data_IF_411455520678
#
_entry.id   IF_411455520678
#
_cell.length_a   1.000
_cell.length_b   1.000
_cell.length_c   1.000
_cell.angle_alpha   90.00
_cell.angle_beta   90.00
_cell.angle_gamma   90.00
#
_symmetry.space_group_name_H-M   'P 1'
#
loop_
_entity.id
_entity.type
_entity.pdbx_description
1 polymer ?
#
# COMPACT_ATOMS: atom_id res chain seq x y z
N UNK A 1 15.31 23.96 0.16
CA UNK A 1 15.38 24.23 1.97
C UNK A 1 13.35 24.19 2.36
N UNK A 2 12.67 24.83 1.51
CA UNK A 2 11.30 24.55 1.38
C UNK A 2 10.72 23.02 2.23
N UNK A 3 11.17 22.29 1.12
CA UNK A 3 11.13 21.15 1.01
C UNK A 3 11.28 19.93 2.52
N UNK A 4 12.46 20.12 2.97
CA UNK A 4 12.89 19.47 4.82
C UNK A 4 12.18 20.53 5.48
N UNK A 5 11.76 21.41 5.76
CA UNK A 5 11.41 22.17 6.50
C UNK A 5 10.04 21.77 7.19
N UNK A 6 9.18 21.18 6.02
CA UNK A 6 8.07 20.99 5.85
C UNK A 6 8.10 19.42 6.12
N UNK A 7 9.18 18.70 5.64
CA UNK A 7 8.83 17.29 6.70
C UNK A 7 9.23 17.12 7.37
N UNK A 8 10.14 18.62 7.94
CA UNK A 8 10.69 18.35 9.77
C UNK A 8 9.62 18.74 10.10
N UNK A 9 8.20 19.15 9.93
CA UNK A 9 6.85 19.62 10.68
C UNK A 9 5.92 18.67 10.42
N UNK A 10 5.94 17.87 9.58
CA UNK A 10 5.00 16.79 9.70
C UNK A 10 5.57 15.67 10.39
N UNK A 11 7.06 15.52 10.20
CA UNK A 11 7.64 14.23 11.65
C UNK A 11 7.08 14.54 12.45
N UNK A 12 7.35 16.05 13.17
CA UNK A 12 7.33 16.49 14.56
C UNK A 12 5.64 16.23 15.01
N UNK A 13 4.72 16.41 13.78
CA UNK A 13 3.44 16.15 14.32
C UNK A 13 2.99 14.40 14.34
N UNK A 14 3.52 13.94 13.71
CA UNK A 14 3.40 12.20 14.10
C UNK A 14 3.65 11.91 15.58
N UNK A 15 5.31 12.23 15.86
CA UNK A 15 5.94 12.28 16.97
C UNK A 15 5.31 13.24 18.27
N UNK A 16 3.98 13.93 17.73
CA UNK A 16 3.52 14.89 18.74
C UNK A 16 1.93 14.14 19.57
N UNK A 17 1.76 12.99 18.39
CA UNK A 17 0.70 12.30 18.06
C UNK A 17 1.42 10.66 18.82
N UNK A 18 2.26 10.42 19.09
CA UNK A 18 3.11 9.03 19.89
C UNK A 18 3.19 8.24 18.48
N UNK A 19 3.50 8.39 17.16
CA UNK A 19 3.29 7.45 16.25
C UNK A 19 5.12 7.97 15.98
N UNK A 20 5.79 6.89 16.74
CA UNK A 20 7.13 6.78 16.35
C UNK A 20 7.36 4.74 16.63
N UNK A 21 8.26 5.04 15.40
CA UNK A 21 9.42 3.70 14.90
C UNK A 21 10.04 3.15 15.64
N UNK A 22 10.24 1.79 15.99
CA UNK A 22 11.09 1.23 16.54
C UNK A 22 11.97 0.79 15.38
N UNK A 23 13.17 1.59 15.18
CA UNK A 23 14.08 0.63 14.53
C UNK A 23 14.65 -0.24 14.64
N UNK A 24 14.82 -0.86 13.42
CA UNK A 24 15.31 -2.60 13.70
C UNK A 24 16.63 -2.65 12.45
N UNK A 25 17.29 -3.48 13.37
CA UNK A 25 18.80 -3.69 12.16
C UNK A 25 18.84 -4.15 10.63
N UNK A 26 17.12 -5.14 10.85
CA UNK A 26 16.84 -5.82 9.25
C UNK A 26 16.19 -4.98 8.40
N UNK A 27 15.88 -3.75 9.15
CA UNK A 27 15.21 -2.67 8.03
C UNK A 27 16.16 -2.20 6.60
N UNK A 28 15.48 -3.05 5.45
CA UNK A 28 16.20 -2.37 4.38
C UNK A 28 15.19 -1.79 3.22
N UNK A 29 15.64 -0.88 2.46
CA UNK A 29 14.93 -0.39 1.39
C UNK A 29 15.46 -1.09 0.14
N UNK A 30 13.67 -1.32 -0.89
CA UNK A 30 14.28 -1.69 -1.88
C UNK A 30 13.26 -0.97 -2.71
N UNK A 31 13.79 -0.78 -3.88
CA UNK A 31 12.72 -0.22 -5.00
C UNK A 31 13.22 1.61 -5.37
N UNK A 32 14.53 1.60 -5.05
CA UNK A 32 15.50 3.02 -5.04
C UNK A 32 14.39 4.39 -4.42
N UNK A 33 14.64 5.74 -4.91
CA UNK A 33 14.17 6.83 -4.19
C UNK A 33 12.34 6.62 -4.20
N UNK A 34 11.88 5.76 -4.87
CA UNK A 34 10.37 5.62 -4.67
C UNK A 34 10.11 3.73 -3.99
N UNK A 35 11.15 3.48 -3.18
CA UNK A 35 11.38 2.02 -2.60
C UNK A 35 10.22 2.36 -1.37
N UNK A 36 10.64 0.70 -0.67
CA UNK A 36 9.27 0.62 0.75
C UNK A 36 10.39 -0.17 1.67
N UNK A 37 10.48 0.29 2.19
CA UNK A 37 11.52 -0.22 3.51
C UNK A 37 10.42 -1.57 4.23
N UNK A 38 11.29 -2.89 4.49
CA UNK A 38 10.92 -3.84 4.67
C UNK A 38 12.05 -4.86 5.59
N UNK A 39 11.68 -5.25 6.76
CA UNK A 39 12.44 -6.68 7.43
C UNK A 39 12.42 -7.57 6.62
N UNK A 40 13.72 -7.43 5.64
CA UNK A 40 14.48 -8.47 4.95
C UNK A 40 14.05 -9.83 5.62
N UNK A 41 14.66 -10.13 7.29
CA UNK A 41 14.80 -11.43 7.94
C UNK A 41 13.43 -12.31 7.73
N UNK A 42 12.37 -11.85 7.68
CA UNK A 42 11.03 -12.37 7.63
C UNK A 42 10.79 -12.63 5.66
N UNK A 43 11.60 -12.73 5.30
CA UNK A 43 11.35 -13.23 3.57
C UNK A 43 12.37 -14.15 3.13
N UNK A 44 11.91 -14.65 2.60
CA UNK A 44 13.14 -15.83 1.42
C UNK A 44 11.79 -15.87 0.08
N UNK A 45 12.44 -17.18 -0.80
CA UNK A 45 12.20 -17.37 -1.85
C UNK A 45 10.69 -17.64 -2.19
N UNK A 46 10.26 -18.31 -1.14
CA UNK A 46 8.97 -18.83 -1.15
C UNK A 46 7.88 -17.85 -0.28
N UNK A 47 8.31 -16.97 0.01
CA UNK A 47 7.27 -15.70 1.02
C UNK A 47 6.45 -15.39 -0.23
N UNK A 48 5.18 -15.14 0.44
CA UNK A 48 3.93 -14.50 -0.45
C UNK A 48 3.48 -13.02 -0.51
N UNK A 49 4.26 -12.65 -1.38
CA UNK A 49 3.92 -10.95 -1.49
C UNK A 49 2.77 -10.25 -2.34
N UNK A 50 2.37 -9.55 -1.62
CA UNK A 50 0.67 -8.83 -2.74
C UNK A 50 1.40 -7.44 -2.50
N UNK A 51 1.44 -6.98 -3.62
CA UNK A 51 1.89 -5.46 -4.12
C UNK A 51 0.68 -4.39 -4.52
N UNK A 52 -0.40 -3.70 -3.78
CA UNK A 52 -1.67 -3.53 -4.25
C UNK A 52 -1.21 -2.07 -4.46
N UNK A 53 -1.99 -1.56 -5.48
CA UNK A 53 -1.59 -0.43 -6.30
C UNK A 53 -0.19 -0.27 -6.61
N UNK A 54 0.07 -0.44 -7.96
CA UNK A 54 1.31 -0.38 -8.50
C UNK A 54 1.37 0.63 -9.38
N UNK A 55 0.23 1.10 -9.94
CA UNK A 55 0.58 2.49 -10.61
C UNK A 55 0.97 1.97 -11.90
N UNK A 56 2.37 3.14 -12.35
CA UNK A 56 3.00 2.94 -13.39
C UNK A 56 4.79 3.08 -12.66
N UNK A 57 4.29 2.23 -11.43
CA UNK A 57 6.18 2.12 -11.37
C UNK A 57 5.96 0.56 -10.47
N UNK A 58 6.75 -0.11 -10.61
CA UNK A 58 7.33 -1.52 -9.95
C UNK A 58 8.20 -1.69 -9.28
N UNK A 59 9.17 -0.13 -9.19
CA UNK A 59 10.68 -1.33 -8.93
C UNK A 59 10.84 -1.46 -7.75
N UNK A 60 10.10 -1.57 -6.94
CA UNK A 60 9.63 -1.93 -5.60
C UNK A 60 9.88 -3.59 -5.49
N UNK A 61 8.48 -4.09 -6.52
CA UNK A 61 8.53 -5.55 -7.26
C UNK A 61 9.92 -6.23 -7.68
N UNK A 62 10.21 -5.18 -8.10
CA UNK A 62 11.28 -5.92 -9.08
C UNK A 62 12.44 -6.58 -8.28
N UNK A 63 12.59 -5.13 -7.31
CA UNK A 63 13.57 -5.49 -6.44
C UNK A 63 13.50 -6.34 -5.56
N UNK A 64 12.31 -6.84 -5.11
CA UNK A 64 11.96 -7.88 -4.06
C UNK A 64 12.53 -9.42 -4.61
N UNK A 65 11.84 -8.94 -6.12
CA UNK A 65 11.99 -10.33 -6.99
C UNK A 65 13.47 -10.29 -7.58
N UNK A 66 14.11 -9.46 -7.52
CA UNK A 66 15.58 -10.13 -7.97
C UNK A 66 16.54 -10.24 -6.92
N UNK A 67 16.40 -9.75 -5.68
CA UNK A 67 17.20 -9.57 -4.79
C UNK A 67 16.46 -11.12 -3.59
N UNK A 68 15.41 -11.59 -3.65
CA UNK A 68 15.50 -12.53 -2.49
C UNK A 68 14.57 -13.62 -3.45
N UNK A 69 14.72 -13.74 -4.77
CA UNK A 69 14.25 -14.54 -5.76
C UNK A 69 12.49 -14.97 -4.91
N UNK A 70 11.74 -14.07 -4.54
CA UNK A 70 10.14 -14.42 -4.56
C UNK A 70 9.61 -14.43 -5.46
N UNK A 71 8.20 -14.50 -5.16
CA UNK A 71 7.09 -13.89 -6.67
C UNK A 71 6.58 -12.75 -5.74
N UNK A 72 6.05 -12.04 -6.69
CA UNK A 72 5.28 -10.98 -6.44
C UNK A 72 4.08 -11.10 -7.32
N UNK A 73 2.86 -11.03 -6.26
CA UNK A 73 1.65 -10.38 -6.92
C UNK A 73 0.99 -9.36 -6.66
N UNK A 74 0.89 -8.83 -7.90
CA UNK A 74 0.52 -7.23 -8.31
C UNK A 74 -0.58 -7.40 -8.28
N UNK A 75 -1.39 -6.11 -7.70
CA UNK A 75 -3.32 -5.93 -8.08
C UNK A 75 -3.00 -3.87 -8.34
N UNK A 76 -4.08 -4.01 -9.40
CA UNK A 76 -4.53 -2.74 -9.51
C UNK A 76 -5.41 -2.30 -10.36
N UNK A 77 -6.92 -1.96 -9.99
CA UNK A 77 -8.19 -2.10 -11.14
C UNK A 77 -8.09 -1.24 -12.07
N UNK A 78 -7.25 0.04 -12.35
CA UNK A 78 -7.39 1.08 -13.17
C UNK A 78 -6.76 0.59 -14.37
N UNK A 79 -7.31 1.45 -15.08
CA UNK A 79 -7.58 1.48 -17.15
C UNK A 79 -6.26 1.31 -16.94
N UNK A 80 -5.70 2.46 -16.28
CA UNK A 80 -4.19 2.91 -17.05
C UNK A 80 -3.51 2.09 -16.65
N UNK A 81 -3.42 1.77 -15.23
CA UNK A 81 -2.06 0.86 -14.66
C UNK A 81 -1.96 -0.52 -15.23
N UNK A 82 -3.40 -1.09 -15.85
CA UNK A 82 -3.23 -2.19 -16.79
C UNK A 82 -2.67 -1.98 -18.03
N UNK A 83 -2.82 -0.97 -18.55
CA UNK A 83 -2.27 -0.68 -19.92
C UNK A 83 -0.90 0.00 -20.03
N UNK A 84 -0.45 0.14 -18.64
CA UNK A 84 0.91 0.80 -18.63
C UNK A 84 2.09 -0.72 -18.65
N UNK A 85 1.03 -1.70 -17.32
CA UNK A 85 2.24 -3.09 -17.15
C UNK A 85 1.76 -3.77 -18.56
N UNK A 86 0.43 -4.14 -19.27
CA UNK A 86 0.54 -4.79 -20.54
C UNK A 86 1.75 -4.72 -21.31
N UNK A 87 2.27 -3.48 -21.43
CA UNK A 87 3.85 -2.83 -22.04
C UNK A 87 5.15 -3.29 -21.69
N UNK A 88 4.82 -3.87 -20.43
CA UNK A 88 6.10 -3.90 -19.73
C UNK A 88 6.91 -5.93 -20.08
N UNK A 89 7.86 -5.89 -20.15
CA UNK A 89 8.59 -7.11 -20.21
C UNK A 89 8.67 -7.42 -18.68
N UNK A 90 8.18 -8.50 -18.32
CA UNK A 90 7.75 -8.96 -16.79
C UNK A 90 8.01 -10.57 -17.21
N UNK A 91 8.88 -11.10 -15.26
CA UNK A 91 9.27 -12.19 -15.43
C UNK A 91 8.03 -13.05 -14.94
N UNK A 92 7.73 -14.14 -14.75
CA UNK A 92 6.81 -15.44 -14.21
C UNK A 92 6.87 -15.22 -12.83
N UNK A 93 8.02 -13.94 -12.19
CA UNK A 93 7.50 -14.19 -10.62
C UNK A 93 6.79 -12.95 -10.10
N UNK A 94 6.23 -12.33 -11.38
CA UNK A 94 5.88 -11.04 -11.48
C UNK A 94 4.42 -11.53 -12.02
N UNK A 95 3.68 -11.76 -11.16
CA UNK A 95 2.05 -11.69 -11.35
C UNK A 95 0.92 -11.00 -10.95
N UNK A 96 0.43 -10.10 -12.15
CA UNK A 96 -0.49 -8.98 -12.14
C UNK A 96 -2.17 -9.48 -12.26
N UNK A 97 -2.77 -8.89 -11.20
CA UNK A 97 -4.36 -9.25 -11.43
C UNK A 97 -4.97 -8.02 -11.11
N UNK A 98 -5.88 -7.51 -12.66
CA UNK A 98 -6.45 -6.55 -12.44
C UNK A 98 -7.56 -6.41 -11.56
N UNK A 99 -7.48 -6.04 -10.41
CA UNK A 99 -8.40 -6.19 -9.29
C UNK A 99 -7.81 -5.13 -8.34
N UNK A 100 -8.64 -4.20 -7.87
CA UNK A 100 -8.30 -3.27 -6.61
C UNK A 100 -8.79 -4.34 -5.00
N UNK A 101 -7.82 -3.55 -3.82
CA UNK A 101 -8.29 -4.25 -2.46
C UNK A 101 -9.23 -3.16 -1.76
N UNK A 102 -10.60 -3.78 -1.66
CA UNK A 102 -11.64 -3.19 -0.77
C UNK A 102 -11.66 -3.80 0.93
N UNK A 103 -12.69 -2.81 1.30
CA UNK A 103 -13.39 -3.33 2.40
C UNK A 103 -14.14 -4.72 1.99
N UNK A 104 -15.16 -5.23 1.04
CA UNK A 104 -15.38 -5.71 0.61
C UNK A 104 -15.62 -6.19 -0.99
N UNK A 105 -16.14 -7.17 -1.21
CA UNK A 105 -16.29 -7.74 -2.58
C UNK A 105 -17.28 -6.99 -3.59
N UNK A 106 -16.71 -6.59 -4.52
CA UNK A 106 -17.46 -6.08 -5.38
C UNK A 106 -17.01 -4.98 -6.53
N UNK A 107 -17.90 -3.86 -6.80
CA UNK A 107 -17.34 -3.04 -8.18
C UNK A 107 -17.13 -1.27 -6.45
N UNK A 108 -15.97 -0.43 -6.85
CA UNK A 108 -15.61 0.77 -6.41
C UNK A 108 -15.17 1.66 -7.92
N UNK A 109 -15.81 2.61 -7.04
CA UNK A 109 -16.06 4.15 -8.09
C UNK A 109 -14.74 4.88 -7.79
N UNK A 110 -14.09 4.92 -8.73
CA UNK A 110 -12.73 5.50 -8.78
C UNK A 110 -12.72 7.14 -9.93
N UNK A 111 -12.05 8.15 -8.97
CA UNK A 111 -12.33 9.16 -9.78
C UNK A 111 -10.89 9.32 -10.35
N UNK A 112 -10.88 9.37 -11.76
CA UNK A 112 -9.33 9.99 -12.46
C UNK A 112 -8.94 11.50 -11.41
N UNK A 113 -7.30 11.52 -11.77
CA UNK A 113 -6.39 11.94 -11.58
C UNK A 113 -6.50 13.32 -12.21
N UNK A 114 -6.62 14.35 -11.86
CA UNK A 114 -6.22 15.67 -13.21
C UNK A 114 -5.28 15.63 -14.00
N UNK A 115 -4.03 14.88 -13.89
CA UNK A 115 -3.26 14.74 -14.96
C UNK A 115 -3.63 13.67 -15.78
N UNK A 116 -3.76 13.80 -16.88
CA UNK A 116 -4.10 12.43 -17.22
C UNK A 116 -2.89 11.72 -17.83
N UNK A 117 -1.69 11.76 -17.73
CA UNK A 117 -1.00 10.83 -17.31
C UNK A 117 -0.49 10.17 -16.28
N UNK A 118 -1.20 10.18 -15.35
CA UNK A 118 -1.08 9.91 -14.25
C UNK A 118 -2.03 8.44 -13.98
N UNK A 119 -1.34 7.56 -13.08
CA UNK A 119 -2.25 6.27 -13.07
C UNK A 119 -2.63 6.53 -11.32
N UNK A 120 -2.89 7.62 -10.51
CA UNK A 120 -3.29 7.70 -9.48
C UNK A 120 -4.65 8.06 -8.80
N UNK A 121 -5.17 6.76 -9.80
CA UNK A 121 -6.99 7.17 -9.71
C UNK A 121 -7.11 6.86 -7.62
N UNK A 122 -8.41 7.38 -7.75
CA UNK A 122 -8.60 7.38 -5.97
C UNK A 122 -10.24 7.07 -5.85
N UNK A 123 -10.91 6.67 -4.40
CA UNK A 123 -11.55 6.39 -4.31
C UNK A 123 -12.61 7.71 -3.70
N UNK A 124 -11.48 8.40 -3.59
CA UNK A 124 -12.06 9.69 -2.83
C UNK A 124 -12.35 10.77 -3.89
N UNK A 125 -13.42 11.35 -4.34
CA UNK A 125 -13.17 12.74 -4.69
C UNK A 125 -12.02 14.11 -4.34
N UNK A 126 -10.97 14.01 -4.59
CA UNK A 126 -9.67 14.99 -4.32
C UNK A 126 -9.96 16.42 -4.30
N UNK A 127 -10.82 16.59 -5.44
CA UNK A 127 -10.65 18.20 -5.89
C UNK A 127 -12.14 18.71 -6.04
N UNK A 128 -13.16 18.04 -5.69
CA UNK A 128 -14.43 18.77 -5.90
C UNK A 128 -15.21 19.05 -7.38
N UNK A 129 -14.59 18.04 -8.03
CA UNK A 129 -14.58 18.10 -9.69
C UNK A 129 -16.51 17.41 -9.70
N UNK A 130 -17.68 18.23 -10.07
CA UNK A 130 -18.84 17.01 -9.52
C UNK A 130 -18.81 16.76 -11.35
N UNK A 131 -18.23 17.51 -12.20
CA UNK A 131 -18.42 16.89 -13.78
C UNK A 131 -17.30 16.02 -13.98
N UNK A 132 -16.67 15.39 -13.27
CA UNK A 132 -15.60 14.41 -13.68
C UNK A 132 -16.42 13.19 -14.36
N UNK A 133 -16.16 12.21 -15.26
CA UNK A 133 -16.42 10.93 -15.31
C UNK A 133 -15.52 10.27 -13.98
N UNK A 134 -16.04 9.24 -13.52
CA UNK A 134 -15.93 7.74 -12.57
C UNK A 134 -15.74 7.38 -13.84
N UNK A 135 -14.80 5.76 -13.05
CA UNK A 135 -14.84 4.60 -13.43
C UNK A 135 -15.25 3.68 -12.53
N UNK A 136 -16.02 2.46 -12.56
CA UNK A 136 -15.72 1.55 -11.68
C UNK A 136 -15.14 0.04 -12.11
N UNK A 137 -14.01 -0.16 -10.99
CA UNK A 137 -13.98 -0.87 -11.14
C UNK A 137 -13.67 -2.14 -9.92
N UNK A 138 -13.19 -3.73 -10.45
CA UNK A 138 -13.85 -4.37 -9.44
C UNK A 138 -12.56 -3.96 -8.48
N UNK A 139 -13.25 -4.66 -7.43
CA UNK A 139 -12.22 -4.95 -5.97
C UNK A 139 -12.89 -5.96 -5.25
N UNK A 140 -11.87 -6.60 -4.91
CA UNK A 140 -12.38 -7.80 -3.48
C UNK A 140 -11.24 -7.58 -2.32
N UNK A 141 -12.14 -8.59 -1.14
CA UNK A 141 -10.76 -8.15 -0.14
C UNK A 141 -10.22 -9.33 0.49
N UNK A 142 -8.94 -8.58 1.36
CA UNK A 142 -7.69 -9.48 1.23
C UNK A 142 -8.16 -11.22 1.23
N UNK A 143 -9.04 -11.96 1.79
CA UNK A 143 -9.44 -12.91 2.14
C UNK A 143 -9.93 -13.56 1.09
N UNK A 144 -10.62 -13.00 0.24
CA UNK A 144 -11.37 -13.51 -1.34
C UNK A 144 -10.03 -13.46 -2.70
N UNK A 145 -9.02 -12.50 -2.44
CA UNK A 145 -7.85 -12.80 -3.02
C UNK A 145 -6.88 -13.95 -2.65
N UNK A 146 -6.86 -14.33 -1.26
CA UNK A 146 -6.05 -15.60 -0.79
C UNK A 146 -6.38 -16.78 -1.06
N UNK A 147 -8.15 -16.61 -1.00
CA UNK A 147 -8.36 -17.79 -1.24
C UNK A 147 -8.52 -18.09 -2.67
N UNK A 148 -8.68 -17.32 -3.78
CA UNK A 148 -8.82 -17.35 -5.25
C UNK A 148 -7.32 -18.19 -5.41
N UNK A 149 -6.24 -17.81 -4.73
CA UNK A 149 -4.47 -18.00 -5.25
C UNK A 149 -4.27 -18.93 -4.44
N UNK A 150 -4.88 -19.72 -3.05
CA UNK A 150 -4.71 -21.01 -2.51
C UNK A 150 -3.89 -20.25 -2.18
N UNK A 151 -3.54 -19.24 -1.09
CA UNK A 151 -3.00 -18.43 -0.20
C UNK A 151 -3.25 -18.41 1.58
N UNK A 152 -2.48 -19.17 2.20
CA UNK A 152 -3.02 -19.05 4.00
C UNK A 152 -2.05 -18.28 4.63
N UNK A 153 -1.08 -17.60 4.20
CA UNK A 153 -0.76 -16.75 4.89
C UNK A 153 0.08 -15.48 3.70
N UNK A 154 -0.31 -14.06 4.37
CA UNK A 154 0.49 -12.69 3.34
C UNK A 154 2.24 -12.48 4.05
N UNK A 155 3.10 -12.72 3.52
CA UNK A 155 4.33 -12.72 3.97
C UNK A 155 4.53 -11.17 4.49
N UNK A 156 4.27 -10.28 2.83
CA UNK A 156 3.90 -9.30 3.03
C UNK A 156 3.01 -8.28 2.16
N UNK A 157 2.54 -7.59 2.89
CA UNK A 157 1.31 -7.18 2.05
C UNK A 157 1.98 -5.47 2.22
N UNK A 158 1.79 -5.04 0.85
CA UNK A 158 1.90 -3.43 0.42
C UNK A 158 0.75 -3.24 -0.13
N UNK A 159 0.53 -1.43 0.41
CA UNK A 159 -0.82 -0.82 0.15
C UNK A 159 -0.25 0.64 -0.21
N UNK A 160 -0.57 1.01 -1.34
CA UNK A 160 -0.74 2.10 -1.71
C UNK A 160 -2.19 2.56 -2.68
N UNK A 161 -3.74 2.64 -1.85
CA UNK A 161 -4.50 2.34 -2.78
C UNK A 161 -5.41 3.97 -2.38
N UNK A 162 -4.61 5.04 -2.76
CA UNK A 162 -5.17 6.07 -3.17
C UNK A 162 -6.56 6.59 -1.82
N UNK A 163 -6.44 6.45 -0.61
CA UNK A 163 -7.55 6.64 0.32
C UNK A 163 -8.14 4.99 1.15
N UNK A 164 -8.11 4.54 0.26
CA UNK A 164 -8.88 2.90 0.68
C UNK A 164 -8.55 2.42 1.93
N UNK A 165 -6.82 2.77 2.17
CA UNK A 165 -6.38 1.84 2.97
C UNK A 165 -6.85 1.70 4.61
N UNK A 166 -7.56 2.85 5.09
CA UNK A 166 -7.89 2.58 6.18
C UNK A 166 -9.52 2.05 6.65
N UNK A 167 -10.28 1.89 5.32
CA UNK A 167 -11.36 0.89 5.41
C UNK A 167 -10.63 -0.42 5.39
N UNK A 168 -9.60 -0.73 4.75
CA UNK A 168 -9.40 -1.55 4.53
C UNK A 168 -8.39 -2.67 5.74
N UNK A 169 -8.10 -1.23 6.45
CA UNK A 169 -7.43 -1.92 7.99
C UNK A 169 -8.79 -1.83 8.94
N UNK A 170 -9.72 -1.09 8.50
CA UNK A 170 -10.42 -1.71 9.61
C UNK A 170 -11.54 -2.57 9.42
N UNK A 171 -11.41 -3.19 8.38
CA UNK A 171 -12.01 -4.65 8.10
C UNK A 171 -10.95 -5.99 8.42
N UNK A 172 -9.72 -5.19 8.58
CA UNK A 172 -8.42 -6.10 8.77
C UNK A 172 -8.49 -7.65 9.91
N UNK A 173 -9.37 -7.52 11.37
CA UNK A 173 -9.23 -8.49 11.72
C UNK A 173 -10.40 -9.38 11.18
N UNK A 174 -11.26 -8.99 10.74
CA UNK A 174 -12.34 -9.89 9.84
C UNK A 174 -12.31 -10.66 8.49
N UNK A 175 -10.78 -10.22 8.35
CA UNK A 175 -9.98 -11.46 7.46
C UNK A 175 -9.67 -12.64 7.68
N UNK A 176 -9.38 -13.53 8.97
CA UNK A 176 -8.98 -14.01 9.49
C UNK A 176 -7.77 -14.93 8.94
N UNK A 177 -7.15 -13.71 8.32
CA UNK A 177 -5.85 -13.96 7.06
C UNK A 177 -4.69 -13.54 8.26
N UNK A 178 -3.29 -14.65 8.37
CA UNK A 178 -2.50 -13.81 8.51
C UNK A 178 -1.59 -13.61 7.97
N UNK A 179 -0.72 -11.78 8.45
CA UNK A 179 -0.68 -11.20 7.85
C UNK A 179 1.08 -10.62 8.43
N UNK A 180 2.42 -11.01 7.88
CA UNK A 180 3.43 -10.80 8.76
C UNK A 180 3.76 -9.38 8.95
N UNK A 181 3.65 -9.06 7.57
CA UNK A 181 4.32 -7.37 7.66
C UNK A 181 3.39 -6.36 6.60
N UNK A 182 3.15 -5.11 7.26
CA UNK A 182 2.42 -4.44 6.10
C UNK A 182 3.01 -2.99 5.97
N UNK A 183 3.56 -2.61 4.88
CA UNK A 183 3.55 -1.67 4.26
C UNK A 183 2.67 -0.77 3.65
N UNK A 184 2.15 0.78 3.94
CA UNK A 184 0.58 1.48 3.79
C UNK A 184 1.33 3.27 3.61
N UNK A 185 1.38 3.35 2.39
CA UNK A 185 1.55 4.91 2.38
C UNK A 185 -0.19 5.27 2.78
N UNK A 186 0.05 6.21 3.77
CA UNK A 186 -1.32 6.94 4.26
C UNK A 186 -1.44 8.15 3.61
N UNK A 187 -2.27 8.33 3.06
CA UNK A 187 -2.98 9.36 2.22
C UNK A 187 -3.75 10.50 3.36
N UNK A 188 -3.67 10.71 4.55
CA UNK A 188 -3.91 11.74 5.10
C UNK A 188 -4.04 13.20 4.95
N UNK A 189 -3.36 13.47 3.51
CA UNK A 189 -3.89 14.60 3.52
C UNK A 189 -5.02 14.84 2.21
N UNK A 190 -5.57 13.89 2.24
CA UNK A 190 -6.90 14.10 1.07
C UNK A 190 -7.99 14.43 1.33
N UNK A 191 -8.86 15.37 0.92
CA UNK A 191 -9.83 15.84 1.71
C UNK A 191 -11.07 14.69 2.40
N UNK A 192 -11.12 15.00 3.17
CA UNK A 192 -12.06 14.79 4.17
C UNK A 192 -11.68 13.03 4.90
N UNK A 193 -9.96 12.95 4.96
CA UNK A 193 -9.46 12.53 5.79
C UNK A 193 -7.72 13.19 6.22
N UNK A 194 -7.68 12.68 7.89
CA UNK A 194 -6.96 13.90 8.76
C UNK A 194 -6.10 12.87 9.04
N UNK A 195 -5.15 13.44 9.97
CA UNK A 195 -4.16 13.03 10.76
C UNK A 195 -4.22 11.91 12.25
N UNK A 196 -5.42 12.27 12.32
CA UNK A 196 -6.17 11.67 13.58
C UNK A 196 -6.58 10.02 13.07
N UNK A 197 -7.47 10.00 11.89
CA UNK A 197 -7.84 8.40 11.04
C UNK A 197 -6.18 8.21 11.10
N UNK A 198 -5.45 9.06 10.02
CA UNK A 198 -4.18 7.80 10.11
C UNK A 198 -3.37 7.13 11.84
N UNK A 199 -3.52 8.24 12.68
CA UNK A 199 -3.35 7.40 14.26
C UNK A 199 -4.31 6.20 14.61
N UNK A 200 -5.59 6.60 14.24
CA UNK A 200 -6.35 5.57 14.79
C UNK A 200 -6.56 4.20 14.01
N UNK A 201 -5.69 4.40 12.30
CA UNK A 201 -5.59 3.25 11.86
C UNK A 201 -4.73 2.71 12.39
N UNK A 202 -3.44 3.46 12.94
CA UNK A 202 -2.04 2.76 13.80
C UNK A 202 -2.47 1.97 15.05
N UNK A 203 -3.09 2.37 15.49
CA UNK A 203 -3.60 2.17 16.60
C UNK A 203 -4.26 1.14 16.76
N UNK A 204 -5.12 0.53 15.91
CA UNK A 204 -6.06 -0.24 15.29
C UNK A 204 -4.96 -1.33 15.31
N UNK A 205 -3.71 -0.87 13.96
CA UNK A 205 -2.45 -2.36 13.67
C UNK A 205 -1.60 -2.48 14.73
N UNK A 206 -1.61 -1.67 16.01
CA UNK A 206 -1.02 -2.11 17.23
C UNK A 206 -1.47 -3.09 17.91
N UNK A 207 -2.82 -3.24 17.79
CA UNK A 207 -4.08 -3.71 18.85
C UNK A 207 -3.69 -5.16 18.11
N UNK A 208 -3.49 -5.18 17.03
CA UNK A 208 -3.58 -6.71 15.92
C UNK A 208 -1.58 -7.44 15.52
N UNK A 209 -1.54 -6.63 16.84
CA UNK A 209 0.07 -6.95 17.09
C UNK A 209 0.87 -6.30 15.94
N UNK A 210 0.69 -5.68 15.47
CA UNK A 210 1.78 -4.89 14.66
C UNK A 210 2.41 -3.56 15.33
N UNK A 211 4.04 -3.94 14.62
CA UNK A 211 4.97 -3.11 15.47
C UNK A 211 5.62 -1.93 14.36
N UNK A 212 5.31 -1.00 14.82
CA UNK A 212 5.62 0.26 13.58
C UNK A 212 7.14 0.47 14.00
N UNK A 213 7.64 -0.06 12.23
CA UNK A 213 9.32 0.15 12.39
C UNK A 213 9.86 1.51 11.73
N UNK A 214 9.28 1.16 10.70
CA UNK A 214 9.57 2.55 9.58
C UNK A 214 8.44 3.53 9.22
N UNK A 215 9.15 4.70 9.20
CA UNK A 215 9.04 6.01 8.17
C UNK A 215 9.25 6.29 7.81
N UNK A 216 9.00 6.81 6.32
CA UNK A 216 9.57 7.12 4.95
C UNK A 216 10.19 8.96 5.50
N UNK A 217 10.74 9.25 4.41
CA UNK A 217 11.39 10.82 4.47
C UNK A 217 10.04 11.97 5.06
N UNK A 218 9.40 11.58 3.67
CA UNK A 218 8.05 12.08 2.85
C UNK A 218 6.68 11.96 3.93
N UNK A 219 7.01 11.33 4.50
CA UNK A 219 5.99 10.83 6.46
C UNK A 219 4.91 10.50 5.39
N UNK A 220 4.72 9.85 4.61
CA UNK A 220 3.49 9.06 4.12
C UNK A 220 3.67 7.53 4.11
N UNK A 221 4.67 6.75 3.88
CA UNK A 221 5.33 5.19 3.97
C UNK A 221 5.38 4.84 5.30
N UNK A 222 4.75 3.89 5.50
CA UNK A 222 4.51 3.13 7.15
C UNK A 222 5.00 2.12 6.98
N UNK A 223 5.66 1.13 7.60
CA UNK A 223 6.26 0.43 7.45
C UNK A 223 5.71 -0.83 8.97
N UNK A 224 5.13 -1.99 8.97
CA UNK A 224 5.04 -2.65 10.05
C UNK A 224 4.80 -4.41 9.87
N UNK A 225 5.86 -4.34 10.81
CA UNK A 225 5.63 -6.14 11.19
C UNK A 225 4.96 -6.38 11.80
N UNK A 226 4.70 -7.83 12.25
CA UNK A 226 3.60 -8.78 13.46
C UNK A 226 4.59 -8.93 14.23
N UNK A 227 4.50 -8.80 15.32
CA UNK A 227 5.29 -8.94 16.98
C UNK A 227 5.11 -10.28 17.29
#
# INVERSE_FOLDING_TARGET
IFTKTKQRFRRKRLFDLGIIPKEIDTAKLYGGDHGWVVDYSKLNSNSVVYSVGVGSNIDFDLALIEQLKLKVYAFDPTPRSIEWIEKQSLSKSFQFLPVGLGSKDGEMEFFPPRKESSTHFSPIDRYDNLEVETIKAPVKTLKSIAQELDHQTIDLLKMDIEGAEYEVIDNLEEQELEINQILIEFHHMYKGISLDDTKKAIDKLRKLNFELFHISQRTYEFSFRKT
#
